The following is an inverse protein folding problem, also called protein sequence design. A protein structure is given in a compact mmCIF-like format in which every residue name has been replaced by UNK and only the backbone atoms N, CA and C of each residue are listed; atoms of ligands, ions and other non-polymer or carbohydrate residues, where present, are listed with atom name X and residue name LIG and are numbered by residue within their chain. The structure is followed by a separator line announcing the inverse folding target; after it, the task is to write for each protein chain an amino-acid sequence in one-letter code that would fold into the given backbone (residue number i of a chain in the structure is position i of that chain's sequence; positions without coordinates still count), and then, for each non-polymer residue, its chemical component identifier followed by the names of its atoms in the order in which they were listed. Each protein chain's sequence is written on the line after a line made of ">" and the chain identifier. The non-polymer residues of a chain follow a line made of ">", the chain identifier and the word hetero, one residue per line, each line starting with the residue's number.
data_IF_861352171660
#
_entry.id   IF_861352171660
#
_cell.length_a   1.000
_cell.length_b   1.000
_cell.length_c   1.000
_cell.angle_alpha   90.00
_cell.angle_beta   90.00
_cell.angle_gamma   90.00
#
_symmetry.space_group_name_H-M   'P 1'
#
loop_
_entity.id
_entity.type
_entity.pdbx_description
1 polymer ?
#
# COMPACT_ATOMS: atom_id res chain seq x y z
N UNK A 1 -9.68 4.78 8.68
CA UNK A 1 -9.06 3.28 8.47
C UNK A 1 -8.38 2.99 7.39
N UNK A 2 -7.91 3.98 5.81
CA UNK A 2 -7.23 3.73 4.65
C UNK A 2 -5.65 3.44 5.04
N UNK A 3 -4.99 4.03 6.19
CA UNK A 3 -3.86 3.83 6.65
C UNK A 3 -3.55 2.47 7.59
N UNK A 4 -4.08 2.70 8.72
CA UNK A 4 -3.97 1.73 9.79
C UNK A 4 -5.42 0.53 9.84
N UNK A 5 -5.93 0.21 9.16
CA UNK A 5 -6.40 -0.77 8.31
C UNK A 5 -8.05 -0.83 9.44
N UNK A 6 -8.59 -1.73 9.78
CA UNK A 6 -9.47 -1.62 10.61
C UNK A 6 -9.61 -2.08 12.19
N UNK A 7 -9.80 -1.12 13.20
CA UNK A 7 -9.33 -1.63 14.61
C UNK A 7 -9.61 -2.65 15.08
N UNK A 8 -8.68 -3.75 15.85
CA UNK A 8 -9.16 -4.93 16.63
C UNK A 8 -11.10 -4.38 16.91
N UNK A 9 -11.50 -5.88 16.80
CA UNK A 9 -12.57 -6.00 17.30
C UNK A 9 -12.73 -5.90 18.91
N UNK A 10 -12.38 -6.19 19.61
CA UNK A 10 -12.35 -5.90 21.24
C UNK A 10 -12.52 -4.24 21.49
N UNK A 11 -11.82 -3.12 20.58
CA UNK A 11 -12.02 -1.62 20.76
C UNK A 11 -13.28 -2.07 19.85
N UNK A 12 -13.66 -1.97 18.80
CA UNK A 12 -14.94 -1.85 18.03
C UNK A 12 -16.73 -2.05 19.05
N UNK A 13 -16.21 -3.55 20.15
CA UNK A 13 -17.25 -3.84 20.92
C UNK A 13 -17.31 -3.04 22.14
N UNK A 14 -16.23 -2.08 22.69
CA UNK A 14 -16.23 -1.38 23.72
C UNK A 14 -16.74 -0.19 23.09
N UNK A 15 -16.87 0.16 21.69
CA UNK A 15 -17.13 1.57 21.40
C UNK A 15 -19.07 1.91 21.43
N UNK A 16 -19.53 3.06 22.24
CA UNK A 16 -20.52 3.03 22.15
C UNK A 16 -20.99 3.73 20.59
N UNK A 17 -20.38 3.69 19.80
CA UNK A 17 -20.71 4.18 18.32
C UNK A 17 -20.66 3.47 17.00
N UNK A 18 -20.11 1.60 17.59
CA UNK A 18 -20.20 0.62 16.71
C UNK A 18 -20.78 0.87 15.61
N UNK A 19 -22.26 0.96 15.94
CA UNK A 19 -23.75 0.45 14.95
C UNK A 19 -23.46 1.23 14.02
N UNK A 20 -23.24 2.80 14.07
CA UNK A 20 -22.82 4.05 13.18
C UNK A 20 -21.96 3.65 11.55
N UNK A 21 -20.72 3.03 12.57
CA UNK A 21 -19.54 3.34 11.46
C UNK A 21 -19.27 1.17 11.38
N UNK A 22 -20.00 0.36 12.11
CA UNK A 22 -19.45 -0.97 11.45
C UNK A 22 -21.13 -2.09 11.26
N UNK A 23 -20.94 -2.73 10.86
CA UNK A 23 -22.27 -4.02 10.88
C UNK A 23 -21.89 -4.60 12.54
N UNK A 24 -23.22 -5.70 12.42
CA UNK A 24 -23.04 -6.59 13.19
C UNK A 24 -21.91 -7.43 12.87
N UNK A 25 -20.87 -7.75 12.26
CA UNK A 25 -19.86 -8.76 11.62
C UNK A 25 -18.67 -7.75 11.88
N UNK A 26 -18.64 -7.23 12.42
CA UNK A 26 -17.25 -5.99 12.51
C UNK A 26 -16.80 -5.21 11.68
N UNK A 27 -17.31 -5.25 10.33
CA UNK A 27 -16.87 -4.71 9.23
C UNK A 27 -17.54 -3.53 9.39
N UNK A 28 -16.34 -2.95 8.71
CA UNK A 28 -16.50 -1.39 8.09
C UNK A 28 -17.29 -0.72 7.23
N UNK A 29 -18.43 -0.48 7.45
CA UNK A 29 -19.54 -0.36 6.63
C UNK A 29 -18.95 1.16 5.51
N UNK A 30 -19.11 1.01 4.18
CA UNK A 30 -18.91 1.77 3.33
C UNK A 30 -18.95 3.00 3.36
N UNK A 31 -18.03 4.22 3.24
CA UNK A 31 -18.66 5.70 3.18
C UNK A 31 -17.43 6.05 1.61
N UNK A 32 -19.07 6.45 1.15
CA UNK A 32 -19.16 7.50 0.39
C UNK A 32 -18.72 8.61 0.41
N UNK A 33 -17.76 9.64 0.08
CA UNK A 33 -17.62 11.09 0.19
C UNK A 33 -18.82 11.58 -0.83
N UNK A 34 -19.12 13.09 -0.77
CA UNK A 34 -20.42 13.75 -1.60
C UNK A 34 -19.66 13.67 -2.87
N UNK A 35 -18.52 13.69 -3.23
CA UNK A 35 -17.96 13.28 -4.82
C UNK A 35 -18.05 11.94 -5.16
N UNK A 36 -18.27 10.94 -4.80
CA UNK A 36 -18.64 9.30 -5.17
C UNK A 36 -17.39 8.38 -4.82
N UNK A 37 -16.65 8.60 -4.20
CA UNK A 37 -15.29 8.06 -4.11
C UNK A 37 -15.56 7.56 -2.45
N UNK A 38 -15.21 6.38 -2.94
CA UNK A 38 -15.42 5.33 -1.89
C UNK A 38 -13.94 5.08 -0.75
N UNK A 39 -13.95 4.90 0.20
CA UNK A 39 -12.73 4.78 1.08
C UNK A 39 -12.30 3.48 1.46
N UNK A 40 -11.73 2.74 1.40
CA UNK A 40 -11.33 1.34 1.49
C UNK A 40 -9.95 1.33 2.83
N UNK A 41 -9.75 0.00 3.78
CA UNK A 41 -9.62 0.28 5.04
C UNK A 41 -8.26 -0.48 4.63
N UNK A 42 -7.16 0.36 5.27
CA UNK A 42 -5.57 -0.71 4.39
C UNK A 42 -5.18 0.35 2.95
N UNK A 43 -5.53 0.96 2.41
CA UNK A 43 -5.90 0.79 0.91
C UNK A 43 -4.42 2.06 0.85
N UNK A 44 -4.06 3.13 2.04
CA UNK A 44 -2.77 3.85 1.61
C UNK A 44 -1.87 3.13 2.72
N UNK A 45 -0.45 3.55 2.14
CA UNK A 45 0.72 2.91 2.91
C UNK A 45 1.18 4.35 3.77
N UNK A 46 1.50 4.15 5.04
CA UNK A 46 1.94 5.20 5.86
C UNK A 46 2.67 6.14 5.41
N UNK A 47 3.63 5.38 4.38
CA UNK A 47 4.94 6.16 4.08
C UNK A 47 4.52 7.27 2.77
N UNK A 48 3.43 6.35 2.06
CA UNK A 48 2.82 7.10 0.74
C UNK A 48 2.18 8.44 1.45
N UNK A 49 1.50 8.06 2.48
CA UNK A 49 1.18 9.39 3.14
C UNK A 49 1.79 10.45 3.32
N UNK A 50 2.82 10.02 4.27
CA UNK A 50 4.05 10.99 4.77
C UNK A 50 4.79 11.80 4.00
N UNK A 51 4.84 10.76 3.16
CA UNK A 51 6.00 11.12 1.79
C UNK A 51 7.62 11.46 2.39
N UNK A 52 7.88 9.96 3.14
CA UNK A 52 9.34 10.13 4.47
C UNK A 52 9.22 8.80 4.05
N UNK A 53 11.04 8.51 4.21
CA UNK A 53 11.81 7.22 4.06
C UNK A 53 12.28 7.12 4.87
N UNK A 54 12.45 8.37 6.17
CA UNK A 54 13.07 7.85 7.62
C UNK A 54 12.61 7.00 8.21
N UNK A 55 13.44 5.61 9.00
CA UNK A 55 12.61 4.75 9.99
C UNK A 55 12.28 5.30 11.29
N UNK A 56 13.12 6.04 11.56
CA UNK A 56 12.81 6.31 12.77
C UNK A 56 11.58 7.35 12.98
N UNK A 57 11.87 7.97 12.16
CA UNK A 57 10.24 9.04 11.93
C UNK A 57 9.08 7.83 11.90
N UNK A 58 9.11 6.66 10.76
CA UNK A 58 8.06 6.21 10.68
C UNK A 58 7.85 5.50 11.86
N UNK A 59 8.49 5.00 12.41
CA UNK A 59 8.39 3.83 13.92
C UNK A 59 7.74 4.87 15.54
N UNK A 60 8.43 6.14 15.24
CA UNK A 60 7.61 7.27 16.17
C UNK A 60 6.22 7.71 15.76
N UNK A 61 5.98 8.05 14.38
CA UNK A 61 4.64 8.10 13.91
C UNK A 61 3.24 6.59 13.90
N UNK A 62 4.41 5.74 13.89
CA UNK A 62 3.04 4.42 13.57
C UNK A 62 3.11 4.08 15.27
N UNK A 63 4.05 4.29 16.42
CA UNK A 63 3.53 3.78 18.05
C UNK A 63 2.28 5.10 18.25
N UNK A 64 2.54 6.22 17.86
CA UNK A 64 1.54 7.63 18.18
C UNK A 64 -0.03 7.16 17.35
N UNK A 65 -0.13 6.28 16.36
CA UNK A 65 -0.79 6.05 16.03
C UNK A 65 -1.75 4.75 16.43
N UNK A 66 -1.04 4.19 16.85
CA UNK A 66 -1.77 2.82 17.99
C UNK A 66 -2.81 2.85 18.17
N UNK A 67 -4.08 2.03 17.80
CA UNK A 67 -5.16 1.90 17.91
C UNK A 67 -5.95 1.33 19.33
N UNK A 68 -4.98 0.75 19.98
CA UNK A 68 -5.28 0.74 21.40
C UNK A 68 -4.73 1.43 22.05
N UNK A 69 -5.43 2.85 23.02
CA UNK A 69 -4.70 3.55 23.96
C UNK A 69 -3.70 2.61 25.19
N UNK A 70 -3.90 1.70 25.20
CA UNK A 70 -2.72 1.32 26.65
C UNK A 70 -1.97 0.91 25.94
N UNK A 71 -1.89 0.87 24.71
CA UNK A 71 -0.42 0.07 23.52
C UNK A 71 0.13 1.42 22.87
N UNK A 72 -0.62 2.45 23.03
CA UNK A 72 -0.26 3.65 22.43
C UNK A 72 0.73 4.31 23.28
N UNK A 73 1.71 4.85 22.25
CA UNK A 73 3.08 5.50 22.87
C UNK A 73 2.71 6.72 23.93
N UNK A 74 3.09 6.96 25.31
CA UNK A 74 2.84 7.64 25.93
C UNK A 74 3.98 9.05 25.82
N UNK A 75 3.25 10.43 25.98
CA UNK A 75 4.14 11.37 25.91
C UNK A 75 5.59 11.99 26.57
N UNK A 76 5.72 10.85 27.92
CA UNK A 76 7.47 10.44 28.54
C UNK A 76 7.80 9.80 27.30
N UNK A 77 7.42 8.55 27.17
CA UNK A 77 7.99 7.86 26.46
C UNK A 77 8.59 8.23 25.13
N UNK A 78 7.40 8.69 24.24
CA UNK A 78 7.89 9.60 22.90
C UNK A 78 9.22 10.97 23.28
N UNK A 79 8.89 11.71 24.37
CA UNK A 79 10.27 12.29 24.49
C UNK A 79 11.37 11.76 24.26
N UNK A 80 11.41 10.37 24.79
CA UNK A 80 12.92 9.58 24.74
C UNK A 80 12.96 8.74 23.81
N UNK A 81 12.01 8.93 22.62
CA UNK A 81 12.43 8.23 21.23
C UNK A 81 13.10 9.13 20.23
N UNK A 82 13.76 7.61 19.79
CA UNK A 82 15.16 8.11 19.15
C UNK A 82 15.21 9.23 18.47
N UNK A 83 13.26 9.03 17.46
CA UNK A 83 13.39 10.28 16.27
C UNK A 83 13.80 11.49 16.98
N UNK A 84 13.40 12.01 18.31
CA UNK A 84 13.24 13.19 19.46
C UNK A 84 14.55 13.22 19.86
N UNK A 85 15.25 12.55 20.33
CA UNK A 85 16.82 12.42 21.31
C UNK A 85 17.81 12.33 20.24
N UNK A 86 17.77 12.10 18.77
CA UNK A 86 18.94 12.36 18.06
C UNK A 86 20.03 11.10 18.12
N UNK A 87 19.32 10.30 19.36
CA UNK A 87 20.59 9.17 19.88
C UNK A 87 19.98 7.16 19.05
N UNK A 88 19.72 8.24 17.80
CA UNK A 88 20.23 6.54 16.98
C UNK A 88 22.07 6.62 17.59
N UNK A 89 21.73 5.49 18.54
CA UNK A 89 23.67 4.59 18.48
C UNK A 89 24.44 4.40 16.65
N UNK A 90 25.04 5.62 16.50
CA UNK A 90 26.03 5.69 15.40
C UNK A 90 25.60 5.42 14.12
N UNK A 91 24.46 5.66 13.76
CA UNK A 91 24.04 5.99 12.47
C UNK A 91 23.61 7.40 12.00
N UNK A 92 24.50 8.24 12.47
CA UNK A 92 24.34 9.93 11.93
C UNK A 92 25.51 9.79 10.66
N UNK A 93 26.25 9.00 9.71
CA UNK A 93 26.37 9.35 9.22
C UNK A 93 26.16 10.52 7.86
N UNK A 94 25.98 11.28 8.55
CA UNK A 94 26.22 12.62 7.95
C UNK A 94 27.36 13.17 7.29
N UNK A 95 27.17 12.51 6.16
CA UNK A 95 28.62 13.53 5.26
C UNK A 95 28.52 14.64 5.41
N UNK A 96 29.49 14.66 6.98
CA UNK A 96 30.06 16.44 6.26
C UNK A 96 30.93 16.75 5.47
N UNK A 97 30.33 17.23 4.09
CA UNK A 97 30.90 17.15 3.13
C UNK A 97 31.01 18.98 3.14
N UNK A 98 31.53 19.36 4.24
CA UNK A 98 32.36 20.42 4.22
C UNK A 98 33.58 20.18 3.57
N UNK A 99 33.34 21.19 2.20
CA UNK A 99 34.55 21.15 1.36
C UNK A 99 36.07 20.39 0.93
N UNK A 100 35.45 19.73 0.10
CA UNK A 100 36.58 19.29 -0.94
C UNK A 100 36.30 20.17 -2.64
N UNK A 101 36.93 21.11 -2.75
CA UNK A 101 37.22 20.94 -4.19
C UNK A 101 37.85 20.14 -4.78
N UNK A 102 36.83 20.14 -5.93
CA UNK A 102 37.58 19.47 -7.05
C UNK A 102 39.07 20.08 -7.45
N UNK A 103 39.84 20.30 -7.99
CA UNK A 103 41.38 19.79 -8.55
C UNK A 103 41.50 19.07 -9.44
N UNK A 104 41.27 19.63 -11.06
CA UNK A 104 41.35 18.98 -12.32
C UNK A 104 42.92 18.35 -12.67
N UNK A 105 42.93 17.27 -12.51
CA UNK A 105 44.35 16.67 -12.70
C UNK A 105 44.37 15.44 -14.01
N UNK A 106 44.65 16.30 -15.07
CA UNK A 106 44.98 16.00 -16.03
C UNK A 106 45.10 14.17 -16.73
N UNK A 107 44.30 14.40 -18.01
CA UNK A 107 43.63 13.30 -18.41
C UNK A 107 45.57 12.37 -18.98
N UNK A 108 45.73 11.58 -18.88
CA UNK A 108 46.23 10.74 -19.56
C UNK A 108 45.42 9.49 -20.68
N UNK A 109 46.07 10.10 -21.95
CA UNK A 109 45.37 8.65 -22.70
C UNK A 109 46.31 7.84 -23.23
N UNK A 110 45.50 6.61 -22.97
CA UNK A 110 46.08 5.40 -23.24
C UNK A 110 44.94 4.88 -24.69
N UNK A 111 45.19 5.46 -25.90
CA UNK A 111 44.61 4.66 -27.26
C UNK A 111 44.97 3.38 -27.22
N UNK A 112 44.49 2.32 -27.20
CA UNK A 112 44.68 1.21 -27.80
C UNK A 112 44.06 0.95 -28.88
N UNK A 113 44.07 1.02 -30.20
CA UNK A 113 42.86 0.44 -31.08
C UNK A 113 43.25 -0.89 -31.50
N UNK A 114 42.60 -1.88 -31.79
CA UNK A 114 42.27 -2.63 -32.87
C UNK A 114 41.09 -3.74 -32.68
N UNK A 115 40.00 -3.54 -33.99
CA UNK A 115 39.41 -4.43 -34.14
C UNK A 115 39.58 -5.92 -34.49
N UNK A 116 38.84 -6.91 -34.17
CA UNK A 116 37.76 -7.47 -34.89
C UNK A 116 36.51 -9.01 -34.11
N UNK A 117 35.89 -9.13 -35.14
CA UNK A 117 34.76 -9.86 -34.96
C UNK A 117 35.28 -11.16 -34.51
N UNK A 118 34.65 -12.21 -33.85
CA UNK A 118 33.11 -12.55 -34.32
C UNK A 118 32.75 -13.76 -33.17
N UNK A 119 31.64 -14.50 -33.22
CA UNK A 119 31.28 -16.05 -32.18
C UNK A 119 30.08 -15.76 -31.22
N UNK A 120 29.11 -15.72 -31.70
CA UNK A 120 27.63 -16.28 -31.51
C UNK A 120 27.77 -17.57 -30.96
N UNK A 121 27.47 -17.54 -29.61
CA UNK A 121 26.70 -18.97 -28.82
C UNK A 121 26.27 -18.52 -27.36
N UNK A 122 25.12 -18.41 -26.95
CA UNK A 122 23.92 -19.21 -27.08
C UNK A 122 23.25 -19.12 -26.14
N UNK A 123 21.77 -19.28 -25.84
CA UNK A 123 20.95 -19.45 -25.31
C UNK A 123 19.96 -18.28 -24.33
N UNK A 124 19.46 -17.98 -25.10
CA UNK A 124 17.81 -16.97 -25.10
C UNK A 124 16.95 -17.72 -24.19
N UNK A 125 16.97 -17.45 -22.83
CA UNK A 125 15.63 -18.13 -21.86
C UNK A 125 14.63 -17.58 -22.43
N UNK A 126 13.52 -18.27 -23.01
CA UNK A 126 12.25 -17.65 -23.50
C UNK A 126 11.16 -18.00 -22.23
N UNK A 127 10.68 -17.35 -21.93
CA UNK A 127 9.66 -17.27 -21.00
C UNK A 127 8.36 -16.94 -22.27
N UNK A 128 7.94 -18.09 -22.47
CA UNK A 128 6.85 -18.10 -23.33
C UNK A 128 5.03 -17.87 -22.55
N UNK A 129 4.63 -17.20 -23.85
CA UNK A 129 3.02 -16.42 -23.09
C UNK A 129 2.07 -17.43 -23.51
N UNK A 130 0.84 -17.85 -22.72
CA UNK A 130 0.11 -18.25 -22.64
C UNK A 130 -0.88 -17.67 -24.08
N UNK A 131 -1.08 -18.56 -24.67
CA UNK A 131 -1.88 -17.68 -26.28
C UNK A 131 -3.58 -18.49 -25.47
N UNK A 132 -4.51 -17.60 -25.61
CA UNK A 132 -5.92 -17.79 -25.70
C UNK A 132 -6.56 -18.38 -27.14
N UNK A 133 -7.39 -19.30 -26.58
CA UNK A 133 -8.21 -20.16 -27.65
C UNK A 133 -8.75 -21.54 -27.28
N UNK A 134 -10.52 -20.84 -27.35
CA UNK A 134 -11.57 -22.01 -27.05
C UNK A 134 -11.52 -23.41 -28.61
N UNK A 135 -12.22 -23.84 -29.26
CA UNK A 135 -13.17 -23.98 -28.30
C UNK A 135 -13.64 -25.93 -28.03
N UNK A 136 -14.71 -26.06 -28.08
CA UNK A 136 -16.01 -27.02 -28.33
C UNK A 136 -16.02 -28.60 -27.18
N UNK A 137 -17.01 -28.77 -26.10
CA UNK A 137 -18.00 -29.90 -26.63
C UNK A 137 -18.88 -29.50 -25.79
N UNK A 138 -20.52 -29.78 -26.38
CA UNK A 138 -21.64 -29.85 -25.39
C UNK A 138 -21.58 -31.13 -25.29
N UNK A 139 -22.47 -31.87 -24.44
CA UNK A 139 -23.56 -31.47 -24.02
C UNK A 139 -24.40 -31.24 -22.80
N UNK A 140 -25.55 -30.67 -22.15
CA UNK A 140 -27.14 -31.33 -22.15
C UNK A 140 -28.04 -30.15 -21.79
N UNK A 141 -28.52 -29.61 -22.01
CA UNK A 141 -29.94 -29.74 -21.86
C UNK A 141 -30.52 -30.19 -20.74
N UNK A 142 -31.53 -29.16 -19.64
CA UNK A 142 -32.50 -28.00 -20.01
C UNK A 142 -32.96 -27.33 -19.08
N UNK A 143 -34.14 -26.74 -18.56
CA UNK A 143 -34.78 -25.53 -19.75
C UNK A 143 -35.66 -24.27 -18.70
N UNK A 144 -35.56 -23.36 -19.36
CA UNK A 144 -36.23 -22.06 -18.54
C UNK A 144 -37.34 -22.21 -17.65
N UNK A 145 -37.09 -21.33 -16.55
CA UNK A 145 -38.28 -20.33 -16.41
C UNK A 145 -38.39 -18.99 -16.86
N UNK A 146 -38.71 -18.22 -17.62
CA UNK A 146 -39.70 -16.76 -17.63
C UNK A 146 -40.73 -16.37 -16.79
N UNK A 147 -41.13 -15.72 -15.77
CA UNK A 147 -41.91 -15.40 -14.71
C UNK A 147 -41.93 -14.08 -14.90
N UNK A 148 -42.73 -13.20 -15.80
CA UNK A 148 -43.20 -12.62 -15.97
C UNK A 148 -44.01 -12.02 -15.05
N UNK A 149 -44.51 -10.61 -14.38
CA UNK A 149 -45.44 -10.38 -13.40
C UNK A 149 -45.17 -8.97 -13.27
N UNK A 150 -46.14 -8.50 -14.48
CA UNK A 150 -47.29 -6.88 -14.58
C UNK A 150 -48.24 -7.27 -13.53
N UNK A 151 -48.25 -6.73 -12.68
CA UNK A 151 -49.66 -6.23 -12.34
C UNK A 151 -49.65 -4.57 -11.92
N UNK A 152 -50.47 -3.89 -12.85
CA UNK A 152 -51.67 -3.18 -12.83
C UNK A 152 -51.87 -2.40 -11.93
N UNK A 153 -52.11 -0.93 -11.98
CA UNK A 153 -52.89 0.20 -11.17
C UNK A 153 -54.04 -0.35 -10.77
N UNK A 154 -53.91 0.54 -9.69
CA UNK A 154 -56.08 0.84 -9.14
C UNK A 154 -55.75 2.19 -8.37
N UNK A 155 -56.25 2.77 -7.75
CA UNK A 155 -56.99 3.73 -8.45
C UNK A 155 -58.41 4.12 -7.24
N UNK A 156 -58.20 4.79 -6.09
CA UNK A 156 -59.82 5.18 -5.39
C UNK A 156 -60.40 4.31 -4.50
N UNK A 157 -61.10 4.78 -3.57
CA UNK A 157 -61.89 6.33 -3.27
C UNK A 157 -60.79 7.22 -2.73
#
# INVERSE_FOLDING_TARGET
>A
MEILGTPPAYLIDKSSRRVAFFDSSSAPRPVINSKGKRRCPGSKNLTKALRCTDEAFMDFISKCLEWDPEKRMTADEGLQHHWITGTLAAHRTYTSSKHARPTPRRKSMIVRHNDVTDEFDGSFSSYQQPTASDPQGGIDLLPRLVANFEITASSTP
#
